data_IF_933694758757
#
_entry.id   IF_933694758757
#
_cell.length_a   1.000
_cell.length_b   1.000
_cell.length_c   1.000
_cell.angle_alpha   90.00
_cell.angle_beta   90.00
_cell.angle_gamma   90.00
#
_symmetry.space_group_name_H-M   'P 1'
#
loop_
_entity.id
_entity.type
_entity.pdbx_description
1 polymer ?
#
# COMPACT_ATOMS: atom_id res chain seq x y z
N UNK A 1 -19.10 -7.95 3.97
CA UNK A 1 -17.65 -7.86 3.67
C UNK A 1 -16.51 -7.11 5.39
N UNK A 2 -17.03 -6.43 6.24
CA UNK A 2 -16.52 -6.34 7.31
C UNK A 2 -15.92 -7.18 7.81
N UNK A 3 -17.25 -8.08 8.43
CA UNK A 3 -16.96 -9.53 9.17
C UNK A 3 -15.53 -10.12 8.62
N UNK A 4 -14.96 -10.78 7.40
CA UNK A 4 -14.35 -11.56 6.91
C UNK A 4 -12.89 -10.43 7.41
N UNK A 5 -12.72 -9.40 7.23
CA UNK A 5 -11.38 -9.02 7.33
C UNK A 5 -11.22 -9.03 9.29
N UNK A 6 -11.90 -8.12 10.11
CA UNK A 6 -12.05 -8.34 11.56
C UNK A 6 -12.02 -9.74 11.62
N UNK A 7 -12.39 -10.52 11.27
CA UNK A 7 -12.16 -12.11 11.76
C UNK A 7 -10.95 -12.67 11.27
N UNK A 8 -10.24 -11.75 10.34
CA UNK A 8 -8.66 -12.02 10.02
C UNK A 8 -7.95 -11.74 10.97
N UNK A 9 -7.81 -10.26 11.25
CA UNK A 9 -6.78 -9.55 12.80
C UNK A 9 -7.40 -10.31 13.73
N UNK A 10 -8.55 -10.57 14.12
CA UNK A 10 -8.99 -11.66 15.74
C UNK A 10 -8.50 -12.42 15.48
N UNK A 11 -8.45 -13.40 14.36
CA UNK A 11 -7.44 -14.12 14.08
C UNK A 11 -5.83 -14.37 14.71
N UNK A 12 -5.55 -13.32 13.96
CA UNK A 12 -4.12 -12.68 13.93
C UNK A 12 -3.74 -12.58 15.52
N UNK A 13 -4.47 -11.90 16.16
CA UNK A 13 -4.77 -11.88 17.93
C UNK A 13 -4.08 -13.14 18.35
N UNK A 14 -5.31 -14.02 17.98
CA UNK A 14 -5.41 -15.30 18.95
C UNK A 14 -3.67 -16.10 18.59
N UNK A 15 -3.10 -15.69 17.49
CA UNK A 15 -1.96 -16.52 17.12
C UNK A 15 -0.71 -15.84 17.42
N UNK A 16 -0.82 -15.03 18.62
CA UNK A 16 0.31 -13.97 18.88
C UNK A 16 1.38 -14.69 19.39
N UNK A 17 1.39 -16.11 19.88
CA UNK A 17 2.05 -16.58 20.24
C UNK A 17 2.89 -17.29 19.17
N UNK A 18 2.58 -17.45 17.97
CA UNK A 18 2.96 -17.88 16.54
C UNK A 18 3.68 -16.71 15.57
N UNK A 19 3.38 -15.50 16.38
CA UNK A 19 4.43 -13.80 16.03
C UNK A 19 5.65 -14.11 16.20
N UNK A 20 6.01 -15.23 17.12
CA UNK A 20 7.21 -15.13 18.00
C UNK A 20 8.40 -15.97 16.72
N UNK A 21 7.78 -16.56 15.53
CA UNK A 21 8.24 -17.70 15.55
C UNK A 21 9.11 -17.15 14.04
N UNK A 22 10.26 -17.87 13.81
CA UNK A 22 11.49 -17.17 12.47
C UNK A 22 10.72 -16.80 11.22
N UNK A 23 11.04 -16.00 10.25
CA UNK A 23 10.10 -16.39 9.02
C UNK A 23 11.50 -16.80 7.95
N UNK A 24 11.01 -17.29 6.94
CA UNK A 24 12.02 -17.73 6.28
C UNK A 24 11.93 -17.23 4.70
N UNK A 25 12.81 -16.85 3.67
CA UNK A 25 12.67 -15.96 2.95
C UNK A 25 13.74 -16.55 2.11
N UNK A 26 13.60 -17.22 1.08
CA UNK A 26 14.80 -18.24 0.03
C UNK A 26 15.22 -19.12 0.57
N UNK A 27 14.96 -19.76 1.62
CA UNK A 27 15.27 -20.51 2.44
C UNK A 27 16.36 -20.25 3.84
N UNK A 28 16.03 -19.33 3.84
CA UNK A 28 17.20 -18.07 5.11
C UNK A 28 16.16 -18.07 6.11
N UNK A 29 16.25 -18.35 7.46
CA UNK A 29 16.15 -17.84 8.58
C UNK A 29 16.08 -16.57 8.81
N UNK A 30 15.08 -16.01 9.06
CA UNK A 30 15.37 -14.47 9.59
C UNK A 30 14.28 -14.15 11.25
N UNK A 31 15.41 -13.60 12.35
CA UNK A 31 14.63 -13.51 13.31
C UNK A 31 13.31 -13.06 13.30
N UNK A 32 12.00 -13.10 13.58
CA UNK A 32 10.88 -12.35 13.75
C UNK A 32 11.27 -11.42 14.86
N UNK A 33 11.20 -10.01 14.39
CA UNK A 33 10.93 -8.82 15.11
C UNK A 33 9.91 -8.51 16.45
N UNK A 34 10.24 -9.08 17.54
CA UNK A 34 9.91 -8.84 19.19
C UNK A 34 9.59 -7.83 19.17
N UNK A 35 8.26 -6.99 19.20
CA UNK A 35 7.91 -6.17 19.93
C UNK A 35 8.10 -5.81 21.59
N UNK A 36 7.98 -4.52 21.97
CA UNK A 36 7.83 -4.10 23.63
C UNK A 36 6.14 -4.81 23.96
N UNK A 37 6.21 -5.19 24.90
CA UNK A 37 4.54 -5.81 24.78
C UNK A 37 3.89 -4.82 24.67
N UNK A 38 4.19 -3.41 25.63
CA UNK A 38 3.01 -2.17 24.99
C UNK A 38 2.87 -2.28 23.76
N UNK A 39 3.77 -2.29 22.94
CA UNK A 39 3.36 -1.93 21.07
C UNK A 39 2.83 -3.29 20.79
N UNK A 40 2.88 -4.21 21.12
CA UNK A 40 1.88 -4.85 20.85
C UNK A 40 0.91 -5.08 21.12
N UNK A 41 0.30 -4.92 22.48
CA UNK A 41 -0.79 -4.72 22.52
C UNK A 41 -1.94 -3.24 22.22
N UNK A 42 -1.07 -2.13 21.16
CA UNK A 42 -1.55 -0.83 20.64
C UNK A 42 -1.27 -1.36 19.04
N UNK A 43 -0.60 -2.20 18.74
CA UNK A 43 -1.18 -3.19 17.15
C UNK A 43 -2.39 -3.71 17.21
N UNK A 44 -2.86 -4.46 18.58
CA UNK A 44 -3.73 -5.32 18.42
C UNK A 44 -5.08 -4.27 18.98
N UNK A 45 -5.24 -3.10 19.19
CA UNK A 45 -5.93 -2.58 19.92
C UNK A 45 -7.30 -2.70 19.22
N UNK A 46 -8.51 -2.48 19.47
CA UNK A 46 -9.76 -2.11 18.67
C UNK A 46 -9.64 -1.16 17.72
N UNK A 47 -9.30 -0.26 18.42
CA UNK A 47 -8.99 1.39 16.90
C UNK A 47 -7.79 0.76 16.34
N UNK A 48 -6.61 0.12 16.10
CA UNK A 48 -6.00 -0.48 15.21
C UNK A 48 -6.86 -1.28 14.18
N UNK A 49 -7.53 -2.43 14.90
CA UNK A 49 -7.87 -3.29 14.34
C UNK A 49 -9.42 -2.59 13.20
N UNK A 50 -10.15 -1.42 13.88
CA UNK A 50 -11.07 -0.97 13.25
C UNK A 50 -10.47 0.00 11.62
N UNK A 51 -9.41 0.62 12.18
CA UNK A 51 -8.33 1.37 11.19
C UNK A 51 -8.02 0.52 9.72
N UNK A 52 -6.93 -0.66 10.63
CA UNK A 52 -6.55 -2.19 9.02
C UNK A 52 -7.82 -2.42 8.75
N UNK A 53 -9.36 -2.54 9.23
CA UNK A 53 -10.70 -3.28 8.96
C UNK A 53 -11.17 -1.99 7.32
N UNK A 54 -11.02 -1.06 7.86
CA UNK A 54 -11.57 0.10 6.86
C UNK A 54 -10.40 0.06 5.70
N UNK A 55 -9.30 0.07 5.85
CA UNK A 55 -8.07 0.16 4.63
C UNK A 55 -8.27 -1.34 3.83
N UNK A 56 -7.97 -1.86 4.43
CA UNK A 56 -8.31 -3.32 3.59
C UNK A 56 -9.80 -3.48 2.84
N UNK A 57 -10.85 -2.74 2.83
CA UNK A 57 -12.09 -2.49 2.51
C UNK A 57 -11.84 -1.81 1.35
N UNK A 58 -11.30 -0.26 1.64
CA UNK A 58 -10.61 0.09 0.44
C UNK A 58 -10.19 -0.42 -0.29
N UNK A 59 -9.10 -1.32 -0.34
CA UNK A 59 -8.35 -2.41 -0.82
C UNK A 59 -9.03 -2.82 -2.09
N UNK A 60 -9.29 -4.05 -1.37
CA UNK A 60 -10.54 -4.65 -1.89
C UNK A 60 -11.84 -4.27 -3.03
N UNK A 61 -11.75 -3.22 -2.58
CA UNK A 61 -12.63 -1.93 -3.64
C UNK A 61 -11.79 -1.77 -4.80
N UNK A 62 -10.42 -1.26 -4.20
CA UNK A 62 -9.90 -0.74 -5.48
C UNK A 62 -9.09 -2.06 -6.06
N UNK A 63 -8.82 -3.13 -5.63
CA UNK A 63 -8.54 -3.85 -6.55
C UNK A 63 -9.27 -4.33 -7.27
N UNK A 64 -11.00 -4.84 -7.13
CA UNK A 64 -12.31 -4.95 -8.31
C UNK A 64 -12.46 -3.95 -9.03
N UNK A 65 -12.32 -2.71 -8.30
CA UNK A 65 -12.51 -1.46 -9.46
C UNK A 65 -11.07 -2.02 -10.84
N UNK A 66 -9.98 -2.07 -10.47
CA UNK A 66 -8.96 -2.14 -11.25
C UNK A 66 -9.47 -3.43 -11.94
N UNK A 67 -9.72 -4.66 -11.58
CA UNK A 67 -10.02 -5.67 -12.46
C UNK A 67 -11.10 -5.58 -13.34
N UNK A 68 -12.08 -5.13 -12.97
CA UNK A 68 -13.49 -4.66 -13.81
C UNK A 68 -12.96 -4.11 -15.35
N UNK A 69 -11.70 -3.03 -14.96
CA UNK A 69 -11.50 -2.14 -15.87
C UNK A 69 -10.23 -2.62 -16.90
N UNK A 70 -9.64 -4.48 -16.27
CA UNK A 70 -8.86 -4.62 -17.15
C UNK A 70 -7.36 -3.93 -16.81
N UNK A 71 -6.97 -3.32 -15.68
CA UNK A 71 -5.97 -1.94 -15.25
C UNK A 71 -5.14 -2.97 -14.75
N UNK A 72 -3.59 -3.20 -15.22
CA UNK A 72 -3.01 -4.15 -14.23
C UNK A 72 -2.07 -3.04 -13.54
N UNK A 73 -1.66 -3.78 -11.98
CA UNK A 73 -1.19 -3.07 -10.73
C UNK A 73 -0.42 -4.06 -9.95
N UNK A 74 0.64 -3.59 -9.04
CA UNK A 74 0.86 -4.61 -8.60
C UNK A 74 1.39 -4.00 -7.26
N UNK A 75 1.39 -4.16 -5.60
CA UNK A 75 1.65 -3.73 -4.48
C UNK A 75 2.83 -3.66 -4.75
N UNK A 76 3.75 -2.77 -3.51
CA UNK A 76 4.90 -2.06 -3.82
C UNK A 76 5.42 -2.13 -2.37
N UNK A 77 6.55 -1.31 -2.63
CA UNK A 77 7.28 -1.06 -0.83
C UNK A 77 6.79 -2.17 0.25
N UNK A 78 6.78 -1.36 1.52
CA UNK A 78 6.06 -2.44 2.68
C UNK A 78 5.05 -2.72 1.92
N UNK A 79 4.16 -3.02 1.76
CA UNK A 79 3.38 -4.02 0.94
C UNK A 79 4.03 -5.05 0.03
N UNK A 80 4.68 -5.06 -0.47
CA UNK A 80 5.56 -6.10 -1.02
C UNK A 80 6.52 -6.84 -0.43
N UNK A 81 7.10 -6.14 0.92
CA UNK A 81 7.98 -6.93 1.78
C UNK A 81 7.07 -7.60 2.88
N UNK A 82 5.89 -6.98 3.14
CA UNK A 82 5.02 -7.40 3.79
C UNK A 82 4.14 -9.15 3.50
N UNK A 83 3.83 -9.03 2.00
CA UNK A 83 3.87 -9.96 1.31
C UNK A 83 4.99 -11.23 1.75
N UNK A 84 6.10 -10.93 1.19
CA UNK A 84 7.09 -12.07 0.79
C UNK A 84 7.99 -12.48 2.62
N UNK A 85 7.31 -11.23 3.49
CA UNK A 85 7.54 -12.03 4.71
C UNK A 85 6.89 -13.09 5.18
N UNK A 86 5.20 -12.75 5.50
CA UNK A 86 4.42 -13.41 6.06
C UNK A 86 2.90 -13.16 5.44
N UNK A 87 2.55 -13.01 4.57
CA UNK A 87 2.14 -13.05 3.49
C UNK A 87 0.86 -12.20 3.86
N UNK A 88 1.25 -10.64 4.77
CA UNK A 88 -0.13 -10.09 5.16
C UNK A 88 0.92 -8.74 4.94
N UNK A 89 0.45 -7.30 5.30
CA UNK A 89 0.97 -6.20 5.72
C UNK A 89 1.66 -6.25 6.90
N UNK A 90 3.16 -5.34 6.46
CA UNK A 90 3.54 -5.31 7.92
C UNK A 90 2.37 -4.42 9.05
N UNK A 91 2.49 -4.81 10.63
CA UNK A 91 1.56 -4.29 11.28
C UNK A 91 1.28 -3.11 11.52
N UNK A 92 2.55 -2.11 11.08
CA UNK A 92 2.36 -0.59 11.59
C UNK A 92 2.64 0.24 10.37
N UNK A 93 2.30 -0.46 8.91
CA UNK A 93 1.99 0.05 7.55
C UNK A 93 0.87 1.00 7.85
N UNK A 94 0.30 1.99 7.08
CA UNK A 94 -0.96 2.45 7.93
C UNK A 94 -1.51 3.51 6.27
N UNK A 95 -0.98 2.58 4.91
CA UNK A 95 -1.26 2.22 3.81
C UNK A 95 -1.18 1.50 2.69
N UNK A 96 -1.82 1.44 1.87
CA UNK A 96 -1.26 0.34 0.13
C UNK A 96 -0.66 1.60 -0.65
N UNK A 97 0.57 0.66 -0.73
CA UNK A 97 1.06 1.69 -2.02
C UNK A 97 0.92 0.42 -3.08
N UNK A 98 0.57 0.65 -4.11
CA UNK A 98 0.44 0.37 -5.49
C UNK A 98 1.37 0.99 -6.73
N UNK A 99 1.85 -0.17 -7.60
CA UNK A 99 2.13 0.64 -9.34
C UNK A 99 1.44 0.37 -10.08
N UNK A 100 1.02 1.29 -10.60
CA UNK A 100 0.14 1.09 -12.11
C UNK A 100 1.28 0.10 -13.17
N UNK A 101 1.24 -0.88 -13.79
CA UNK A 101 2.33 -1.81 -14.32
C UNK A 101 2.26 -1.11 -15.74
N UNK A 102 1.11 -0.81 -16.58
CA UNK A 102 1.17 -0.37 -18.04
C UNK A 102 0.57 0.97 -18.50
N UNK A 103 0.65 1.81 -19.20
CA UNK A 103 0.09 3.12 -19.65
C UNK A 103 -1.44 3.15 -19.87
N UNK A 104 -2.11 1.75 -20.34
CA UNK A 104 -3.23 1.62 -19.71
C UNK A 104 -3.89 2.29 -18.25
N UNK A 105 -3.40 1.83 -17.61
CA UNK A 105 -3.89 2.23 -16.12
C UNK A 105 -3.34 3.60 -15.66
N UNK A 106 -2.02 4.37 -15.98
CA UNK A 106 -2.36 5.53 -15.86
C UNK A 106 -3.09 6.69 -17.06
N UNK A 107 -3.79 5.93 -17.97
CA UNK A 107 -4.50 7.14 -18.64
C UNK A 107 -5.83 6.46 -18.19
N UNK A 108 -6.31 5.33 -17.79
CA UNK A 108 -7.70 5.05 -17.32
C UNK A 108 -7.66 5.69 -15.72
N UNK A 109 -6.63 6.05 -14.45
CA UNK A 109 -7.03 6.97 -13.85
C UNK A 109 -6.95 8.63 -14.07
N UNK A 110 -6.20 9.00 -15.25
CA UNK A 110 -6.02 10.44 -15.56
C UNK A 110 -7.18 10.89 -16.43
N UNK A 111 -8.40 9.80 -16.83
CA UNK A 111 -9.53 10.20 -17.82
C UNK A 111 -10.57 10.00 -16.73
N UNK A 112 -10.45 9.26 -15.54
CA UNK A 112 -11.21 9.66 -14.35
C UNK A 112 -11.21 11.00 -13.74
N UNK A 113 -9.81 11.42 -13.74
CA UNK A 113 -9.94 12.50 -13.04
C UNK A 113 -9.99 13.67 -14.21
N UNK A 114 -10.05 13.94 -15.21
CA UNK A 114 -10.07 14.79 -16.19
C UNK A 114 -11.71 14.79 -16.33
N UNK A 115 -12.05 13.35 -16.37
CA UNK A 115 -13.69 13.82 -16.97
C UNK A 115 -14.72 14.36 -15.66
N UNK A 116 -14.27 13.89 -14.61
CA UNK A 116 -15.02 14.32 -13.39
C UNK A 116 -14.78 15.85 -13.55
N UNK A 117 -16.58 16.20 -13.79
CA UNK A 117 -17.27 17.42 -13.79
C UNK A 117 -16.68 18.60 -12.32
N UNK A 118 -16.38 17.65 -11.49
CA UNK A 118 -15.98 18.29 -10.17
C UNK A 118 -14.99 19.50 -10.21
N UNK A 119 -15.32 20.69 -9.90
CA UNK A 119 -13.60 21.49 -9.38
C UNK A 119 -13.08 20.65 -8.22
N UNK A 120 -12.04 20.76 -8.66
CA UNK A 120 -11.05 19.84 -7.85
C UNK A 120 -10.32 21.05 -6.77
N UNK A 121 -10.55 20.63 -5.11
CA UNK A 121 -10.53 21.33 -4.14
C UNK A 121 -8.78 20.89 -3.58
N UNK A 122 -8.24 22.03 -3.16
CA UNK A 122 -7.36 21.92 -2.88
C UNK A 122 -6.89 21.21 -1.05
N UNK A 123 -6.02 20.56 -0.79
CA UNK A 123 -5.82 19.78 0.91
C UNK A 123 -4.47 19.71 1.18
N UNK A 124 -4.28 19.55 2.43
CA UNK A 124 -2.69 19.91 2.78
C UNK A 124 -2.03 20.28 2.13
N UNK A 125 -1.98 22.08 2.49
CA UNK A 125 -1.23 22.89 1.90
C UNK A 125 -1.31 22.97 0.58
N UNK A 126 -2.07 22.39 -0.38
CA UNK A 126 -2.13 22.99 -1.68
C UNK A 126 -1.29 21.62 -2.20
N UNK A 127 -0.55 21.03 -2.15
CA UNK A 127 0.29 19.39 -2.39
C UNK A 127 -0.57 18.73 -2.89
N UNK A 128 -1.91 18.80 -2.51
CA UNK A 128 -3.25 17.57 -3.22
C UNK A 128 -3.97 18.11 -3.70
N UNK A 129 -4.58 17.95 -4.77
CA UNK A 129 -5.97 18.47 -5.05
C UNK A 129 -6.83 17.28 -5.33
N UNK A 130 -8.50 17.45 -4.61
CA UNK A 130 -9.02 16.46 -4.54
C UNK A 130 -10.16 16.79 -5.47
N UNK A 131 -11.16 15.19 -6.17
CA UNK A 131 -11.79 14.86 -6.55
C UNK A 131 -12.95 14.25 -5.76
N UNK A 132 -14.03 14.07 -5.72
CA UNK A 132 -15.06 13.07 -5.40
C UNK A 132 -15.37 12.27 -6.86
N UNK A 133 -14.96 10.87 -6.17
CA UNK A 133 -15.36 10.06 -7.49
C UNK A 133 -16.37 8.74 -7.04
N UNK A 134 -17.41 8.01 -7.76
CA UNK A 134 -17.68 7.02 -7.88
C UNK A 134 -17.14 5.83 -8.08
N UNK A 135 -17.26 4.47 -7.14
CA UNK A 135 -16.54 3.45 -7.62
C UNK A 135 -18.30 2.23 -6.70
N UNK A 136 -18.58 1.43 -7.88
CA UNK A 136 -19.91 0.97 -7.12
C UNK A 136 -20.93 1.38 -6.53
N UNK A 137 -21.23 3.18 -6.65
CA UNK A 137 -22.57 3.73 -6.10
C UNK A 137 -22.18 4.01 -5.11
N UNK A 138 -20.84 4.05 -4.49
CA UNK A 138 -20.06 4.59 -3.37
C UNK A 138 -19.00 5.68 -3.73
N UNK A 139 -18.83 6.77 -3.00
CA UNK A 139 -18.13 8.18 -2.40
C UNK A 139 -16.74 7.89 -2.30
N UNK A 140 -15.88 8.07 -2.70
CA UNK A 140 -14.05 8.41 -2.75
C UNK A 140 -13.66 9.76 -2.80
N UNK A 141 -12.75 9.59 -2.43
CA UNK A 141 -11.81 10.81 -2.93
C UNK A 141 -10.72 10.63 -3.60
N UNK A 142 -10.68 10.80 -4.95
CA UNK A 142 -9.21 10.57 -5.59
C UNK A 142 -8.60 12.14 -5.54
N UNK A 143 -6.98 11.85 -4.70
CA UNK A 143 -6.35 12.71 -5.18
C UNK A 143 -5.47 12.74 -5.94
N UNK A 144 -5.05 14.00 -6.34
CA UNK A 144 -3.80 14.41 -7.16
C UNK A 144 -2.63 14.99 -6.70
N UNK A 145 -1.84 14.58 -6.88
CA UNK A 145 -0.42 15.54 -6.22
C UNK A 145 0.49 16.78 -7.42
N UNK A 146 -0.16 17.85 -7.02
CA UNK A 146 0.43 19.03 -8.00
C UNK A 146 1.99 19.21 -8.76
N UNK A 147 2.41 18.61 -7.96
CA UNK A 147 4.42 18.50 -8.37
C UNK A 147 4.47 17.30 -8.97
N UNK A 148 3.46 16.04 -9.09
CA UNK A 148 3.68 14.76 -9.69
C UNK A 148 3.24 13.99 -10.49
N UNK A 149 3.06 14.55 -11.60
CA UNK A 149 1.84 14.40 -12.17
C UNK A 149 1.25 12.65 -12.66
N UNK A 150 1.86 11.97 -12.18
CA UNK A 150 1.07 10.46 -12.45
C UNK A 150 1.26 10.10 -10.75
N UNK A 151 0.98 10.80 -9.95
CA UNK A 151 0.78 10.26 -8.32
C UNK A 151 -0.91 10.72 -8.01
N UNK A 152 -1.17 9.55 -7.65
CA UNK A 152 -2.58 9.97 -7.11
C UNK A 152 -2.24 8.83 -5.84
N UNK A 153 -4.07 9.37 -4.87
CA UNK A 153 -4.11 8.65 -3.64
C UNK A 153 -5.70 8.35 -3.74
N UNK A 154 -5.84 7.24 -3.42
CA UNK A 154 -7.68 7.44 -2.62
C UNK A 154 -7.72 6.68 -1.61
N UNK A 155 -8.99 7.60 -1.28
CA UNK A 155 -9.03 7.59 0.11
C UNK A 155 -10.75 7.06 0.53
N UNK A 156 -11.18 7.07 1.52
CA UNK A 156 -12.55 6.60 1.80
C UNK A 156 -12.97 8.18 1.85
N UNK A 157 -14.30 8.12 1.62
CA UNK A 157 -15.13 9.80 1.56
C UNK A 157 -15.39 10.05 2.64
N UNK A 158 -15.76 8.93 4.07
CA UNK A 158 -16.16 9.73 5.40
C UNK A 158 -14.68 10.22 5.85
N UNK A 159 -13.30 9.91 5.45
CA UNK A 159 -12.37 10.86 5.69
C UNK A 159 -12.27 12.41 5.31
N UNK A 160 -13.42 13.02 4.67
CA UNK A 160 -13.31 14.31 4.66
C UNK A 160 -13.12 15.64 5.22
N UNK A 161 -13.42 15.00 6.67
CA UNK A 161 -13.77 15.96 7.55
C UNK A 161 -12.38 16.13 8.61
N UNK A 162 -11.88 14.93 8.44
CA UNK A 162 -10.59 14.92 9.58
C UNK A 162 -9.69 15.32 8.22
N UNK A 163 -9.71 15.43 7.09
CA UNK A 163 -8.44 15.82 6.11
C UNK A 163 -8.51 17.29 6.20
N UNK A 164 -9.33 18.09 6.50
CA UNK A 164 -9.40 19.60 6.78
C UNK A 164 -8.30 20.12 8.11
N UNK A 165 -8.03 19.06 8.51
CA UNK A 165 -7.10 19.48 10.65
C UNK A 165 -5.37 18.84 9.85
N UNK A 166 -5.00 20.24 9.52
CA UNK A 166 -3.72 20.24 9.20
C UNK A 166 -2.66 18.99 9.82
N UNK A 167 -2.94 18.85 10.81
CA UNK A 167 -2.08 17.80 11.73
C UNK A 167 -2.31 16.05 11.84
N UNK A 168 -3.36 16.16 10.84
CA UNK A 168 -3.49 14.54 10.56
C UNK A 168 -2.77 14.36 8.99
N UNK A 169 -1.47 14.35 8.71
CA UNK A 169 -1.20 14.09 7.73
C UNK A 169 -1.31 12.73 6.67
N UNK A 170 -1.23 11.63 7.91
CA UNK A 170 -0.94 10.33 8.04
C UNK A 170 -2.34 9.12 7.57
N UNK A 171 -3.40 10.41 7.21
CA UNK A 171 -4.29 9.24 6.86
C UNK A 171 -4.12 8.28 5.42
N UNK A 172 -4.03 7.16 6.01
CA UNK A 172 -4.46 5.71 5.29
C UNK A 172 -5.55 5.50 4.56
N UNK A 173 -4.86 5.32 3.13
CA UNK A 173 -5.07 5.16 1.90
C UNK A 173 -4.52 4.17 0.84
N UNK A 174 -4.87 4.49 -0.51
CA UNK A 174 -4.05 3.36 -1.61
C UNK A 174 -3.31 4.89 -2.18
N UNK A 175 -2.11 4.81 -2.40
CA UNK A 175 -1.06 5.16 -3.02
C UNK A 175 -1.00 4.98 -4.16
N UNK A 176 -1.10 5.56 -5.31
CA UNK A 176 -0.90 4.90 -6.75
C UNK A 176 0.06 6.38 -7.41
N UNK A 177 1.01 5.20 -7.69
CA UNK A 177 2.35 5.72 -8.64
C UNK A 177 2.05 4.89 -10.00
N UNK A 178 2.37 5.73 -11.05
CA UNK A 178 2.67 4.82 -12.30
C UNK A 178 4.34 5.30 -12.83
N UNK A 179 5.06 4.68 -13.07
CA UNK A 179 6.36 4.36 -13.03
C UNK A 179 7.25 4.57 -12.36
N UNK A 180 8.34 3.96 -11.79
CA UNK A 180 9.05 4.39 -11.10
C UNK A 180 10.03 5.70 -10.89
N UNK A 181 10.27 6.55 -10.42
CA UNK A 181 10.97 7.86 -10.60
C UNK A 181 11.31 8.17 -8.97
N UNK A 182 12.46 7.14 -8.78
CA UNK A 182 12.79 7.98 -7.61
C UNK A 182 14.26 7.33 -7.81
N UNK A 183 14.94 8.09 -7.21
CA UNK A 183 16.14 7.77 -6.56
C UNK A 183 15.90 7.06 -4.78
N UNK A 184 16.55 5.99 -4.90
CA UNK A 184 16.52 5.57 -3.51
C UNK A 184 17.74 6.65 -2.79
N UNK A 185 18.04 6.06 -1.27
CA UNK A 185 18.49 6.78 -0.39
C UNK A 185 20.23 6.21 -0.37
N UNK A 186 20.07 5.68 -1.25
CA UNK A 186 21.38 4.88 -2.07
C UNK A 186 22.05 5.70 -3.14
N UNK A 187 21.04 6.05 -3.57
CA UNK A 187 21.05 7.17 -5.03
C UNK A 187 21.16 6.75 -6.00
N UNK A 188 20.53 4.95 -6.29
CA UNK A 188 20.40 4.07 -7.06
C UNK A 188 18.76 4.70 -7.76
N UNK A 189 18.83 4.69 -9.17
CA UNK A 189 18.07 4.62 -10.13
C UNK A 189 17.20 3.28 -10.00
N UNK A 190 15.78 3.85 -9.37
CA UNK A 190 14.78 2.86 -9.04
C UNK A 190 14.03 2.77 -10.86
N UNK A 191 14.13 4.37 -11.48
CA UNK A 191 13.74 4.09 -12.93
C UNK A 191 13.58 3.09 -14.14
N UNK A 192 15.03 1.84 -13.80
CA UNK A 192 15.64 1.09 -14.50
C UNK A 192 14.60 -0.27 -14.18
N UNK A 193 13.86 0.00 -13.81
CA UNK A 193 12.49 -1.15 -13.54
C UNK A 193 11.44 -1.14 -13.98
N UNK A 194 11.14 0.33 -14.63
CA UNK A 194 10.55 0.46 -15.34
C UNK A 194 10.46 -0.36 -17.09
N UNK A 195 11.49 -0.62 -17.21
CA UNK A 195 12.05 -1.35 -18.37
C UNK A 195 11.47 -2.96 -18.32
N UNK A 196 11.45 -3.40 -17.04
CA UNK A 196 10.95 -4.78 -16.73
C UNK A 196 9.48 -4.91 -16.65
N UNK A 197 8.66 -4.11 -16.13
CA UNK A 197 7.52 -3.75 -15.25
C UNK A 197 6.22 -3.76 -16.63
N UNK A 198 6.50 -4.03 -18.05
CA UNK A 198 5.81 -3.36 -18.79
C UNK A 198 4.65 -4.55 -19.13
N UNK A 199 4.44 -5.74 -18.59
CA UNK A 199 4.07 -7.36 -19.17
C UNK A 199 2.98 -7.50 -18.30
N UNK A 200 2.06 -8.66 -18.65
CA UNK A 200 1.10 -9.22 -18.27
C UNK A 200 1.03 -10.66 -17.42
N UNK A 201 2.16 -10.53 -18.03
CA UNK A 201 3.27 -11.85 -17.42
C UNK A 201 3.76 -11.77 -16.42
N UNK A 202 4.28 -10.48 -15.67
CA UNK A 202 5.00 -10.02 -14.25
C UNK A 202 4.17 -9.60 -13.22
N UNK A 203 3.25 -9.91 -13.70
CA UNK A 203 2.18 -9.72 -12.23
C UNK A 203 0.81 -11.37 -12.42
N UNK A 204 1.13 -11.20 -10.79
CA UNK A 204 -0.22 -12.64 -10.38
C UNK A 204 -1.08 -12.13 -9.31
N UNK A 205 -1.94 -12.86 -9.64
CA UNK A 205 -3.05 -12.23 -8.20
C UNK A 205 -2.93 -13.04 -7.13
N UNK A 206 -2.72 -13.45 -5.80
CA UNK A 206 -2.29 -13.43 -4.70
C UNK A 206 -2.91 -13.43 -3.91
N UNK A 207 -3.35 -14.35 -2.74
CA UNK A 207 -3.94 -13.97 -1.63
C UNK A 207 -2.87 -12.85 -0.54
N UNK A 208 -3.59 -11.98 0.12
CA UNK A 208 -2.54 -10.84 0.90
C UNK A 208 -3.67 -10.68 1.86
N UNK A 209 -3.11 -11.21 2.81
CA UNK A 209 -3.92 -11.32 4.33
C UNK A 209 -5.52 -11.34 3.98
N UNK A 210 -6.12 -10.50 4.06
CA UNK A 210 -7.53 -10.73 4.31
C UNK A 210 -8.28 -11.07 2.49
N UNK A 211 -7.11 -9.96 1.85
CA UNK A 211 -7.74 -9.50 0.48
C UNK A 211 -6.98 -10.00 -0.90
N UNK A 212 -7.46 -10.17 -1.82
CA UNK A 212 -6.34 -10.60 -3.29
C UNK A 212 -5.77 -9.22 -3.26
N UNK A 213 -4.77 -9.49 -4.19
CA UNK A 213 -3.89 -8.29 -4.60
C UNK A 213 -3.35 -9.16 -5.71
N UNK A 214 -2.87 -7.84 -6.97
CA UNK A 214 -1.81 -8.59 -7.67
C UNK A 214 -0.36 -7.91 -6.96
N UNK A 215 0.86 -8.90 -7.53
CA UNK A 215 2.09 -8.72 -7.26
C UNK A 215 3.37 -8.99 -8.13
N UNK A 216 4.12 -8.19 -8.43
CA UNK A 216 5.20 -8.78 -9.37
C UNK A 216 5.95 -10.12 -9.18
N UNK A 217 6.17 -10.96 -10.16
CA UNK A 217 6.90 -11.98 -9.91
C UNK A 217 8.18 -11.96 -8.94
N UNK A 218 8.16 -13.04 -8.23
CA UNK A 218 9.49 -13.02 -7.08
C UNK A 218 10.59 -12.26 -7.35
N UNK A 219 11.10 -12.34 -8.84
CA UNK A 219 12.37 -12.02 -9.50
C UNK A 219 12.17 -10.81 -9.77
N UNK A 220 11.29 -10.04 -10.20
CA UNK A 220 11.11 -8.85 -10.32
C UNK A 220 10.83 -7.67 -8.88
N UNK A 221 9.95 -8.80 -7.92
CA UNK A 221 9.68 -7.88 -6.72
C UNK A 221 11.34 -7.98 -6.25
N UNK A 222 11.72 -9.25 -6.29
CA UNK A 222 13.18 -9.40 -5.14
C UNK A 222 14.25 -8.38 -5.69
N UNK A 223 14.14 -8.15 -7.45
CA UNK A 223 15.41 -7.25 -7.86
C UNK A 223 14.66 -5.51 -7.65
N UNK A 224 13.35 -5.40 -7.60
CA UNK A 224 13.43 -3.86 -6.84
C UNK A 224 13.44 -4.21 -5.20
N UNK A 225 12.90 -4.77 -4.71
CA UNK A 225 13.31 -4.86 -3.02
C UNK A 225 14.71 -4.37 -2.60
N UNK A 226 15.54 -5.55 -3.25
CA UNK A 226 16.79 -5.05 -3.09
C UNK A 226 17.53 -3.66 -4.02
N UNK A 227 16.76 -3.38 -4.99
CA UNK A 227 17.86 -1.98 -5.59
C UNK A 227 17.23 -1.31 -4.46
N UNK A 228 15.99 -1.16 -3.80
CA UNK A 228 15.57 0.18 -3.16
C UNK A 228 15.99 -0.37 -1.42
N UNK A 229 16.35 -1.14 -0.96
CA UNK A 229 16.76 -1.30 0.81
C UNK A 229 17.30 -2.35 0.94
N UNK A 230 18.58 -2.35 -0.40
CA UNK A 230 19.66 -3.46 -0.17
C UNK A 230 19.14 -5.11 0.67
N UNK A 231 19.83 -5.98 0.59
CA UNK A 231 19.34 -6.92 1.52
C UNK A 231 18.55 -6.84 2.87
N UNK A 232 18.48 -5.22 3.29
CA UNK A 232 17.80 -5.13 4.82
C UNK A 232 16.79 -5.37 5.02
N UNK A 233 16.16 -5.51 3.40
CA UNK A 233 14.02 -5.76 3.74
C UNK A 233 14.25 -8.00 4.03
N UNK A 234 14.66 -8.16 3.97
CA UNK A 234 14.46 -9.38 4.69
C UNK A 234 14.68 -9.44 6.01
N UNK A 235 15.27 -8.43 6.80
CA UNK A 235 15.58 -8.68 7.72
C UNK A 235 14.03 -7.61 8.81
N UNK A 236 13.53 -8.02 9.39
CA UNK A 236 11.99 -6.86 9.93
C UNK A 236 13.37 -5.99 10.68
N UNK A 237 13.23 -4.85 10.67
CA UNK A 237 13.54 -3.35 11.58
C UNK A 237 12.74 -3.28 11.82
N UNK A 238 13.09 -2.43 13.39
CA UNK A 238 12.16 -1.78 14.56
C UNK A 238 11.34 -0.25 13.78
N UNK A 239 10.35 0.03 14.37
CA UNK A 239 9.61 1.33 13.67
C UNK A 239 10.80 2.30 14.36
N UNK A 240 11.13 2.64 15.44
CA UNK A 240 11.63 3.47 16.74
C UNK A 240 12.99 3.24 15.49
N UNK A 241 13.65 2.46 14.88
CA UNK A 241 14.83 2.52 14.09
C UNK A 241 15.16 3.08 12.89
N UNK A 242 13.82 3.26 12.23
CA UNK A 242 13.20 4.39 11.22
C UNK A 242 13.58 5.87 11.28
N UNK A 243 13.47 6.15 12.44
CA UNK A 243 14.02 7.59 12.97
C UNK A 243 15.47 7.65 13.38
N UNK A 244 16.42 6.66 13.19
CA UNK A 244 17.68 6.73 13.67
C UNK A 244 18.53 6.92 12.61
N UNK A 245 18.47 6.70 11.09
CA UNK A 245 18.82 6.42 10.16
C UNK A 245 18.52 7.40 9.40
N UNK A 246 18.68 8.89 9.39
CA UNK A 246 18.78 9.97 8.69
C UNK A 246 20.42 11.23 9.56
#
# INVERSE_FOLDING_TARGET
MSNKIKEYYNNLKLTQKEINNNYVVDGIEYPKYIKTEHQQLELFSDNHINYMTKLFNLFEVFHNWLEDNNVLYSIMYGNLIGYYRQNYPILWDDDFDVLLINDEGIEFINNIWNNNQEIAQPIWDEYWMYKTIIINETKYLLLKMNFKKNWFKLLDYENINIKKNKDNKDLGGIDIAYKINEIDAGGNDLSIMNNYICDKTTVSIVQYGPVLARVLTQELSYKLLDLRYGNRWKIKKHPILKNQEH
#
